data_IF_342262048595
#
_entry.id   IF_342262048595
#
_cell.length_a   1.000
_cell.length_b   1.000
_cell.length_c   1.000
_cell.angle_alpha   90.00
_cell.angle_beta   90.00
_cell.angle_gamma   90.00
#
_symmetry.space_group_name_H-M   'P 1'
#
loop_
_entity.id
_entity.type
_entity.pdbx_description
1 polymer ?
#
# COMPACT_ATOMS: atom_id res chain seq x y z
N UNK A 1 -31.52 26.93 43.05
CA UNK A 1 -30.65 27.69 41.89
C UNK A 1 -29.27 27.14 42.36
N UNK A 2 -28.89 25.86 42.98
CA UNK A 2 -27.87 25.30 43.05
C UNK A 2 -27.57 23.61 42.65
N UNK A 3 -28.51 23.24 41.55
CA UNK A 3 -28.77 21.39 40.85
C UNK A 3 -27.75 22.52 39.54
N UNK A 4 -28.18 23.24 38.72
CA UNK A 4 -27.64 23.35 37.15
C UNK A 4 -25.94 23.63 37.27
N UNK A 5 -25.37 23.66 38.08
CA UNK A 5 -24.02 23.43 38.40
C UNK A 5 -23.23 22.37 38.59
N UNK A 6 -23.63 21.36 38.64
CA UNK A 6 -23.46 20.23 38.73
C UNK A 6 -23.33 19.14 37.23
N UNK A 7 -24.03 19.74 36.93
CA UNK A 7 -24.04 18.85 34.99
C UNK A 7 -23.56 19.41 34.08
N UNK A 8 -22.60 20.73 34.31
CA UNK A 8 -21.64 20.94 32.97
C UNK A 8 -20.63 20.29 33.31
N UNK A 9 -20.16 20.07 34.68
CA UNK A 9 -18.78 19.86 34.64
C UNK A 9 -18.42 18.40 34.57
N UNK A 10 -19.60 17.52 34.40
CA UNK A 10 -19.15 16.16 34.16
C UNK A 10 -19.11 15.82 32.30
N UNK A 11 -19.14 16.62 31.88
CA UNK A 11 -19.86 17.02 30.43
C UNK A 11 -18.02 17.15 29.45
N UNK A 12 -17.62 17.75 30.10
CA UNK A 12 -15.83 18.37 29.98
C UNK A 12 -14.91 17.30 30.05
N UNK A 13 -15.18 16.38 30.77
CA UNK A 13 -14.23 15.19 31.32
C UNK A 13 -14.20 14.02 30.53
N UNK A 14 -14.82 13.75 29.48
CA UNK A 14 -15.35 13.05 28.51
C UNK A 14 -14.94 13.08 27.34
N UNK A 15 -13.84 14.38 26.90
CA UNK A 15 -14.09 14.73 25.65
C UNK A 15 -12.68 13.99 25.43
N UNK A 16 -11.61 14.13 26.45
CA UNK A 16 -10.25 13.90 26.69
C UNK A 16 -9.00 12.79 26.54
N UNK A 17 -10.22 11.39 26.33
CA UNK A 17 -9.60 10.46 26.14
C UNK A 17 -9.83 9.61 24.81
N UNK A 18 -9.88 10.19 23.60
CA UNK A 18 -9.89 9.73 22.39
C UNK A 18 -8.56 10.03 21.49
N UNK A 19 -7.60 10.41 21.65
CA UNK A 19 -6.55 11.07 21.15
C UNK A 19 -5.62 9.52 20.90
N UNK A 20 -5.35 8.11 20.94
CA UNK A 20 -5.04 6.96 21.03
C UNK A 20 -5.17 7.33 19.44
N UNK A 21 -3.67 7.27 18.80
CA UNK A 21 -3.03 7.16 17.87
C UNK A 21 -4.19 6.26 16.54
N UNK A 22 -4.21 7.17 16.08
CA UNK A 22 -5.88 6.17 14.55
C UNK A 22 -4.32 5.60 14.19
N UNK A 23 -4.58 4.04 13.52
CA UNK A 23 -3.87 3.30 12.76
C UNK A 23 -3.88 4.27 11.76
N UNK A 24 -2.87 4.10 10.55
CA UNK A 24 -2.73 4.57 9.24
C UNK A 24 -4.39 4.13 8.18
N UNK A 25 -4.85 3.10 9.14
CA UNK A 25 -6.25 2.25 8.46
C UNK A 25 -7.00 2.99 8.79
N UNK A 26 -6.84 4.08 9.90
CA UNK A 26 -8.69 4.98 10.44
C UNK A 26 -8.66 6.28 9.90
N UNK A 27 -7.87 6.67 8.68
CA UNK A 27 -8.15 7.49 7.83
C UNK A 27 -9.21 7.98 7.08
N UNK A 28 -10.38 8.25 6.56
CA UNK A 28 -10.91 8.65 5.47
C UNK A 28 -10.18 8.39 4.38
N UNK A 29 -10.15 7.16 3.55
CA UNK A 29 -9.60 6.89 2.54
C UNK A 29 -8.15 6.45 2.87
N UNK A 30 -7.35 5.88 4.03
CA UNK A 30 -6.51 5.39 4.05
C UNK A 30 -5.58 4.67 3.05
N UNK A 31 -6.36 4.11 1.98
CA UNK A 31 -5.99 3.57 0.56
C UNK A 31 -5.17 4.56 -0.63
N UNK A 32 -5.56 5.98 0.14
CA UNK A 32 -4.78 7.00 -0.74
C UNK A 32 -3.64 7.57 -0.56
N UNK A 33 -3.31 6.98 0.59
CA UNK A 33 -1.79 7.19 1.09
C UNK A 33 -1.00 6.10 1.49
N UNK A 34 0.16 6.70 1.36
CA UNK A 34 1.67 5.59 1.64
C UNK A 34 1.32 5.30 2.91
N UNK A 35 1.66 4.18 3.65
CA UNK A 35 1.68 3.76 4.74
C UNK A 35 3.23 2.68 5.10
N UNK A 36 3.56 2.45 4.68
CA UNK A 36 5.00 1.49 4.47
C UNK A 36 5.26 1.26 3.35
N UNK A 37 6.21 2.69 3.27
CA UNK A 37 7.14 2.83 2.08
C UNK A 37 8.21 1.77 2.24
N UNK A 38 8.78 0.44 1.48
CA UNK A 38 9.85 0.50 1.62
C UNK A 38 10.92 0.05 0.57
N UNK A 39 10.91 0.37 -0.78
CA UNK A 39 11.68 1.00 -1.94
C UNK A 39 11.18 1.79 -2.40
N UNK A 40 12.16 2.47 -3.67
CA UNK A 40 11.90 3.42 -4.11
C UNK A 40 12.80 3.68 -5.65
N UNK A 41 12.04 4.69 -6.57
CA UNK A 41 12.76 4.61 -7.63
C UNK A 41 12.50 5.72 -8.45
N UNK A 42 13.33 6.70 -9.33
CA UNK A 42 12.90 7.64 -10.48
C UNK A 42 12.44 6.83 -11.46
N UNK A 43 11.83 7.78 -12.03
CA UNK A 43 11.30 7.35 -13.05
C UNK A 43 11.57 8.72 -14.26
N UNK A 44 11.79 8.21 -15.78
CA UNK A 44 11.82 9.02 -16.94
C UNK A 44 11.19 10.50 -16.54
N UNK A 45 10.01 10.49 -16.31
CA UNK A 45 9.59 11.72 -16.44
C UNK A 45 10.20 12.91 -15.22
N UNK A 46 10.63 11.94 -14.33
CA UNK A 46 10.88 12.92 -13.26
C UNK A 46 10.05 12.24 -11.66
N UNK A 47 9.15 11.88 -11.86
CA UNK A 47 8.15 11.15 -10.71
C UNK A 47 8.93 9.70 -10.18
N UNK A 48 8.37 9.70 -9.19
CA UNK A 48 9.34 8.16 -8.49
C UNK A 48 7.87 7.25 -8.48
N UNK A 49 8.38 5.99 -8.18
CA UNK A 49 7.94 4.15 -8.21
C UNK A 49 8.51 4.65 -6.26
N UNK A 50 7.08 4.16 -5.52
CA UNK A 50 6.97 3.91 -4.44
C UNK A 50 6.62 1.94 -4.04
N UNK A 51 7.26 1.20 -3.46
CA UNK A 51 6.39 0.09 -3.38
C UNK A 51 6.13 0.24 -2.28
N UNK A 52 4.68 -0.22 -1.09
CA UNK A 52 3.66 -0.18 0.05
C UNK A 52 3.47 -1.23 0.14
N UNK A 53 4.37 -1.57 1.05
CA UNK A 53 4.14 -3.19 1.89
C UNK A 53 2.73 -3.12 2.33
N UNK A 54 2.81 -2.33 3.38
CA UNK A 54 1.60 -2.48 4.02
C UNK A 54 0.38 -2.17 2.75
N UNK A 55 -0.33 -1.14 2.33
CA UNK A 55 -1.33 -1.34 1.15
C UNK A 55 -1.01 -2.22 0.02
N UNK A 56 0.07 -2.82 0.20
CA UNK A 56 0.17 -3.93 -0.77
C UNK A 56 0.18 -3.77 -2.21
N UNK A 57 0.68 -2.69 -2.60
CA UNK A 57 0.60 -1.47 -4.23
C UNK A 57 2.24 -1.08 -4.53
N UNK A 58 2.06 -0.32 -5.64
CA UNK A 58 3.28 0.17 -5.80
C UNK A 58 2.47 1.25 -6.50
N UNK A 59 3.42 2.58 -5.88
CA UNK A 59 2.87 4.09 -5.89
C UNK A 59 3.41 4.77 -7.03
N UNK A 60 3.00 5.74 -7.80
CA UNK A 60 3.72 6.71 -8.51
C UNK A 60 3.32 7.80 -7.75
N UNK A 61 4.33 8.81 -7.61
CA UNK A 61 4.56 9.91 -6.43
C UNK A 61 5.18 10.88 -7.98
N UNK A 62 4.15 12.25 -8.20
CA UNK A 62 4.31 13.26 -8.53
C UNK A 62 3.85 14.29 -7.86
N UNK A 63 5.33 15.31 -7.88
CA UNK A 63 5.39 16.64 -6.35
C UNK A 63 4.98 16.06 -5.12
N UNK A 64 3.10 16.22 -5.11
CA UNK A 64 2.58 16.39 -3.74
C UNK A 64 1.61 14.89 -4.29
N UNK A 65 1.27 14.49 -5.47
CA UNK A 65 0.48 13.67 -5.09
C UNK A 65 0.82 12.08 -5.19
N UNK A 66 0.15 11.55 -4.81
CA UNK A 66 0.50 9.61 -5.08
C UNK A 66 -0.81 9.46 -5.80
N UNK A 67 -0.69 8.35 -6.71
CA UNK A 67 -2.08 7.07 -7.34
C UNK A 67 -1.02 5.57 -6.94
N UNK A 68 -2.05 4.93 -7.67
CA UNK A 68 -1.58 3.31 -7.20
C UNK A 68 -0.72 3.24 -8.70
N UNK A 69 0.11 2.85 -8.92
CA UNK A 69 0.75 2.59 -10.19
C UNK A 69 0.66 0.98 -10.48
N UNK A 70 0.48 -0.02 -10.09
CA UNK A 70 0.33 -0.72 -9.53
C UNK A 70 -0.41 -1.71 -8.72
N UNK A 71 -1.20 -2.87 -8.54
CA UNK A 71 -1.82 -3.45 -7.61
C UNK A 71 -3.37 -3.33 -7.36
N UNK A 72 -3.99 -3.74 -6.54
CA UNK A 72 -5.17 -2.91 -6.24
C UNK A 72 -5.32 -2.77 -4.49
N UNK A 73 -5.47 -1.58 -4.39
CA UNK A 73 -5.85 -0.87 -3.23
C UNK A 73 -7.17 -0.43 -2.70
N UNK A 74 -8.30 -0.76 -3.17
CA UNK A 74 -9.39 -0.78 -3.17
C UNK A 74 -10.15 -1.88 -2.39
N UNK A 75 -9.65 -3.22 -1.83
CA UNK A 75 -9.71 -4.24 -1.27
C UNK A 75 -9.51 -4.91 0.15
N UNK A 76 -10.45 -4.68 1.16
CA UNK A 76 -9.74 -4.75 2.31
C UNK A 76 -10.24 -6.10 2.92
N UNK A 77 -10.23 -6.41 4.18
CA UNK A 77 -10.56 -7.57 4.68
C UNK A 77 -12.01 -6.84 5.25
N UNK A 78 -12.05 -7.78 6.35
CA UNK A 78 -13.26 -7.35 7.22
C UNK A 78 -13.50 -6.06 8.28
N UNK A 79 -11.80 -6.25 8.40
CA UNK A 79 -11.13 -4.98 9.25
C UNK A 79 -10.51 -4.21 8.70
N UNK A 80 -11.22 -3.84 7.16
CA UNK A 80 -10.04 -2.94 6.44
C UNK A 80 -9.09 -3.31 6.52
N UNK A 81 -8.14 -4.56 6.58
CA UNK A 81 -6.77 -3.77 6.56
C UNK A 81 -6.66 -4.29 4.83
N UNK A 82 -5.57 -4.27 4.02
CA UNK A 82 -5.11 -4.28 2.87
C UNK A 82 -4.90 -5.52 2.26
N UNK A 83 -6.04 -6.35 1.58
CA UNK A 83 -5.72 -7.89 1.00
C UNK A 83 -4.54 -7.81 0.14
N UNK A 84 -3.67 -8.72 0.76
CA UNK A 84 -2.66 -8.95 -0.74
C UNK A 84 -2.74 -10.13 -1.25
N UNK A 85 -1.97 -10.73 -2.30
CA UNK A 85 -2.12 -11.48 -3.19
C UNK A 85 -1.10 -11.52 -4.19
N UNK A 86 -1.57 -12.89 -4.88
CA UNK A 86 -0.63 -13.07 -6.45
C UNK A 86 -1.69 -13.05 -7.18
N UNK A 87 -1.57 -12.40 -8.38
CA UNK A 87 -2.15 -12.23 -9.60
C UNK A 87 -1.55 -11.43 -11.05
N UNK A 88 -0.35 -12.35 -11.81
CA UNK A 88 0.03 -11.46 -12.99
C UNK A 88 -1.58 -11.15 -14.20
N UNK A 89 -1.46 -9.79 -13.93
CA UNK A 89 -2.64 -9.11 -14.91
C UNK A 89 -2.48 -7.64 -14.91
N UNK A 90 -3.15 -6.89 -15.64
CA UNK A 90 -3.11 -5.64 -15.90
C UNK A 90 -2.81 -4.75 -14.46
N UNK A 91 -2.01 -3.64 -14.36
CA UNK A 91 -1.75 -2.98 -13.63
C UNK A 91 -2.65 -2.65 -12.27
N UNK A 92 -4.04 -2.42 -12.54
CA UNK A 92 -5.07 -2.69 -11.73
C UNK A 92 -6.00 -3.47 -10.99
N UNK A 93 -5.39 -4.50 -11.75
CA UNK A 93 -6.07 -5.58 -11.31
C UNK A 93 -4.80 -7.38 -10.76
N UNK A 94 -3.92 -6.63 -10.90
CA UNK A 94 -2.31 -7.05 -10.46
C UNK A 94 -2.62 -7.15 -8.87
N UNK A 95 -1.76 -8.01 -8.37
CA UNK A 95 -2.09 -8.32 -6.98
C UNK A 95 -0.66 -8.25 -6.05
N UNK A 96 -0.20 -7.57 -4.98
CA UNK A 96 1.49 -8.42 -4.66
C UNK A 96 0.99 -8.58 -3.12
N UNK A 97 1.82 -9.26 -2.27
CA UNK A 97 1.20 -9.84 -1.44
C UNK A 97 2.59 -9.31 -0.20
N UNK A 98 3.82 -8.68 -0.62
CA UNK A 98 4.43 -7.66 -0.15
C UNK A 98 5.66 -7.42 -1.10
N UNK A 99 5.31 -6.62 -1.66
CA UNK A 99 6.26 -5.88 -2.34
C UNK A 99 7.16 -4.24 -1.47
N UNK A 100 8.49 -5.40 -1.35
CA UNK A 100 9.59 -4.44 -1.14
C UNK A 100 10.66 -3.68 -1.39
N UNK A 101 10.70 -3.34 -2.47
CA UNK A 101 11.72 -3.17 -3.61
C UNK A 101 11.00 -2.84 -5.01
N UNK A 102 11.57 -1.72 -5.92
CA UNK A 102 11.78 -1.56 -6.77
C UNK A 102 12.51 -1.01 -7.52
N UNK A 103 13.37 -1.24 -8.97
CA UNK A 103 14.24 -1.03 -9.48
C UNK A 103 13.84 -0.94 -10.94
N UNK A 104 14.71 0.21 -11.80
CA UNK A 104 14.76 -0.02 -12.87
C UNK A 104 15.04 -1.62 -13.94
N UNK A 105 14.17 -2.02 -14.56
CA UNK A 105 14.82 -3.41 -15.16
C UNK A 105 14.01 -3.40 -16.88
N UNK A 106 14.76 -3.82 -17.89
CA UNK A 106 14.56 -3.37 -18.96
C UNK A 106 14.04 -2.67 -19.62
N UNK A 107 12.37 -2.91 -19.74
CA UNK A 107 11.95 -1.48 -20.52
C UNK A 107 11.03 -1.23 -19.55
N UNK A 108 10.87 -1.41 -18.47
CA UNK A 108 10.07 -1.36 -16.94
C UNK A 108 10.66 -1.33 -15.69
N UNK A 109 10.09 -2.21 -15.07
CA UNK A 109 10.48 -1.54 -13.45
C UNK A 109 10.22 -3.53 -12.85
N UNK A 110 11.40 -4.00 -12.06
CA UNK A 110 11.43 -5.39 -11.29
C UNK A 110 10.63 -4.90 -9.71
N UNK A 111 10.22 -5.66 -9.11
CA UNK A 111 9.76 -5.37 -8.09
C UNK A 111 9.81 -6.66 -7.24
N UNK A 112 10.30 -6.67 -5.89
CA UNK A 112 10.44 -8.11 -5.53
C UNK A 112 9.00 -8.11 -4.20
N UNK A 113 8.60 -9.10 -4.88
CA UNK A 113 7.26 -9.55 -3.91
C UNK A 113 7.44 -10.73 -2.87
N UNK A 114 8.01 -9.89 -2.06
CA UNK A 114 8.72 -10.69 -0.86
C UNK A 114 8.26 -12.24 -0.13
N UNK A 115 6.72 -11.54 0.04
CA UNK A 115 6.02 -12.87 1.01
C UNK A 115 5.43 -13.93 -0.25
N UNK A 116 5.59 -13.55 -2.13
CA UNK A 116 5.38 -14.65 -2.47
C UNK A 116 6.40 -15.45 -3.60
N UNK A 117 7.58 -14.61 -2.81
CA UNK A 117 9.15 -15.29 -3.01
C UNK A 117 8.89 -15.18 -4.58
N UNK A 118 8.51 -14.39 -5.41
CA UNK A 118 8.49 -13.71 -6.39
C UNK A 118 9.21 -12.51 -6.91
N UNK A 119 10.04 -12.64 -7.96
CA UNK A 119 10.45 -10.80 -8.85
C UNK A 119 9.67 -11.06 -9.89
N UNK A 120 8.54 -9.60 -9.82
CA UNK A 120 7.51 -9.29 -10.57
C UNK A 120 8.31 -8.30 -11.44
N UNK A 121 7.46 -8.18 -12.64
CA UNK A 121 8.06 -7.17 -13.95
C UNK A 121 6.78 -6.27 -14.26
N UNK A 122 7.23 -5.06 -14.33
CA UNK A 122 5.68 -3.94 -14.79
C UNK A 122 6.57 -3.47 -15.66
N UNK A 123 5.83 -4.19 -16.91
CA UNK A 123 6.09 -3.62 -17.92
C UNK A 123 5.72 -2.32 -18.51
N UNK A 124 6.20 -0.88 -19.02
CA UNK A 124 6.28 0.32 -19.52
C UNK A 124 5.04 0.33 -20.34
N UNK A 125 5.33 -0.39 -21.28
CA UNK A 125 4.21 0.03 -22.59
C UNK A 125 2.96 -1.43 -22.54
N UNK A 126 3.01 -1.80 -22.09
CA UNK A 126 2.08 -2.95 -21.64
C UNK A 126 1.06 -2.79 -20.58
N UNK A 127 1.37 -1.87 -19.84
CA UNK A 127 0.16 -2.05 -18.73
C UNK A 127 0.07 -2.70 -17.70
N UNK A 128 1.36 -3.82 -17.04
CA UNK A 128 1.13 -5.20 -17.22
C UNK A 128 1.99 -5.65 -15.83
N UNK A 129 1.51 -6.67 -14.96
CA UNK A 129 2.25 -6.83 -13.98
C UNK A 129 2.15 -8.55 -14.18
N UNK A 130 3.91 -8.98 -14.35
CA UNK A 130 4.04 -10.55 -14.65
C UNK A 130 5.13 -10.77 -13.82
N UNK A 131 5.23 -12.05 -13.67
CA UNK A 131 6.44 -12.79 -12.61
C UNK A 131 7.40 -13.00 -13.74
N UNK A 132 8.40 -12.21 -13.60
CA UNK A 132 10.11 -11.87 -13.92
C UNK A 132 10.21 -13.77 -13.68
N UNK A 133 10.92 -13.96 -12.12
CA UNK A 133 11.62 -15.04 -11.94
C UNK A 133 10.91 -15.02 -10.04
N UNK A 134 11.38 -16.57 -9.96
CA UNK A 134 10.96 -16.53 -8.31
C UNK A 134 9.95 -18.09 -8.69
N UNK A 135 9.87 -18.73 -7.41
CA UNK A 135 8.44 -19.86 -7.07
C UNK A 135 7.59 -19.37 -5.79
N UNK A 136 6.20 -18.87 -5.94
CA UNK A 136 5.54 -19.08 -5.22
C UNK A 136 5.56 -20.22 -3.80
N UNK A 137 6.11 -20.98 -3.70
CA UNK A 137 6.14 -21.80 -2.35
C UNK A 137 7.32 -21.89 -1.84
N UNK A 138 7.81 -21.26 -1.07
CA UNK A 138 8.70 -21.50 -0.18
C UNK A 138 9.17 -23.24 -0.20
N UNK A 139 10.12 -22.97 -0.59
CA UNK A 139 11.25 -24.58 -0.31
C UNK A 139 10.82 -25.72 -1.48
N UNK A 140 10.79 -25.15 -2.85
CA UNK A 140 10.33 -26.13 -4.03
C UNK A 140 11.39 -25.47 -4.93
N UNK A 141 12.73 -26.04 -4.59
CA UNK A 141 13.48 -26.41 -5.22
C UNK A 141 13.89 -27.58 -6.16
N UNK A 142 13.47 -27.68 -7.30
CA UNK A 142 13.86 -29.40 -8.13
C UNK A 142 15.44 -29.03 -8.26
#
# INVERSE_FOLDING_TARGET
MKLQKRILTFAAAAMLALSMALPCAAAESAMDTLCAPSGITSMPDGSFLVTDTYNKVVWRVEGRTSTVYGGVATVGDLYGQPIGGYNDSALNDSYFKEPWAVAPFLDGYAVSDAANNVVRFIAHDKNKVQTATGQRAKGSMN
#
